data_IF_069887274965
#
_entry.id   IF_069887274965
#
_cell.length_a   1.000
_cell.length_b   1.000
_cell.length_c   1.000
_cell.angle_alpha   90.00
_cell.angle_beta   90.00
_cell.angle_gamma   90.00
#
_symmetry.space_group_name_H-M   'P 1'
#
loop_
_entity.id
_entity.type
_entity.pdbx_description
1 polymer ?
2 non-polymer ?
3 non-polymer ?
4 non-polymer ?
5 water ?
#
# COMPACT_ATOMS: atom_id res chain seq x y z
N UNK A 36 10.92 21.44 12.63
CA UNK A 36 9.86 20.47 12.88
C UNK A 36 8.80 20.52 11.77
N UNK A 37 8.15 19.39 11.53
CA UNK A 37 7.06 19.35 10.57
C UNK A 37 5.92 20.29 11.00
N UNK A 38 5.45 21.12 10.05
CA UNK A 38 4.44 22.16 10.31
C UNK A 38 3.00 21.62 10.37
N UNK A 39 2.80 20.37 9.98
CA UNK A 39 1.50 19.71 10.05
C UNK A 39 1.71 18.34 10.69
N UNK A 40 0.67 17.76 11.27
CA UNK A 40 0.81 16.40 11.76
C UNK A 40 -0.40 15.57 11.35
N UNK A 41 -0.12 14.31 11.03
CA UNK A 41 -1.17 13.37 10.67
C UNK A 41 -1.37 12.37 11.80
N UNK A 42 -2.62 11.99 12.06
CA UNK A 42 -2.91 10.89 12.98
C UNK A 42 -2.36 9.59 12.40
N UNK A 43 -2.24 8.57 13.23
CA UNK A 43 -1.81 7.25 12.76
C UNK A 43 -2.76 6.75 11.66
N UNK A 44 -4.06 6.88 11.89
CA UNK A 44 -5.06 6.48 10.89
C UNK A 44 -4.91 7.24 9.58
N UNK A 45 -4.69 8.56 9.64
CA UNK A 45 -4.59 9.30 8.38
C UNK A 45 -3.27 9.02 7.64
N UNK A 46 -2.16 8.86 8.38
CA UNK A 46 -0.88 8.56 7.74
C UNK A 46 -0.97 7.20 7.09
N UNK A 47 -1.52 6.24 7.82
CA UNK A 47 -1.65 4.87 7.30
C UNK A 47 -2.48 4.87 6.03
N UNK A 48 -3.61 5.57 6.06
CA UNK A 48 -4.49 5.64 4.90
C UNK A 48 -3.81 6.28 3.69
N UNK A 49 -3.11 7.39 3.89
CA UNK A 49 -2.47 8.07 2.76
C UNK A 49 -1.30 7.27 2.18
N UNK A 50 -0.52 6.61 3.03
CA UNK A 50 0.57 5.77 2.54
C UNK A 50 0.02 4.60 1.71
N UNK A 51 -1.04 3.98 2.21
CA UNK A 51 -1.68 2.92 1.45
C UNK A 51 -2.23 3.44 0.12
N UNK A 52 -2.87 4.61 0.12
CA UNK A 52 -3.35 5.18 -1.14
C UNK A 52 -2.20 5.41 -2.13
N UNK A 53 -1.05 5.86 -1.64
CA UNK A 53 0.09 6.12 -2.52
C UNK A 53 0.63 4.84 -3.14
N UNK A 54 0.86 3.81 -2.34
CA UNK A 54 1.36 2.59 -2.98
C UNK A 54 0.29 1.96 -3.87
N UNK A 55 -0.98 2.02 -3.49
CA UNK A 55 -2.02 1.48 -4.38
C UNK A 55 -1.99 2.22 -5.72
N UNK A 56 -1.89 3.54 -5.68
CA UNK A 56 -1.87 4.32 -6.91
C UNK A 56 -0.67 3.96 -7.77
N UNK A 57 0.49 3.79 -7.15
CA UNK A 57 1.70 3.58 -7.93
C UNK A 57 1.78 2.18 -8.56
N UNK A 58 1.05 1.22 -7.99
CA UNK A 58 1.10 -0.14 -8.56
C UNK A 58 -0.15 -0.41 -9.42
N UNK A 59 -1.26 0.28 -9.12
CA UNK A 59 -2.51 0.25 -9.92
C UNK A 59 -2.25 0.68 -11.36
N UNK A 60 -1.39 1.69 -11.50
CA UNK A 60 -1.15 2.27 -12.82
C UNK A 60 -0.57 1.24 -13.82
N UNK A 61 0.55 0.56 -13.48
CA UNK A 61 0.99 -0.46 -14.46
C UNK A 61 0.06 -1.67 -14.55
N UNK A 62 -0.65 -2.04 -13.49
CA UNK A 62 -1.59 -3.16 -13.60
C UNK A 62 -2.75 -2.77 -14.54
N UNK A 63 -3.18 -1.51 -14.42
CA UNK A 63 -4.19 -0.96 -15.32
C UNK A 63 -3.71 -0.97 -16.76
N UNK A 64 -2.42 -0.68 -16.95
CA UNK A 64 -1.84 -0.69 -18.27
C UNK A 64 -1.82 -2.10 -18.86
N UNK A 65 -1.56 -3.10 -18.03
CA UNK A 65 -1.62 -4.47 -18.51
C UNK A 65 -3.03 -4.77 -18.99
N UNK A 66 -4.04 -4.36 -18.23
CA UNK A 66 -5.42 -4.59 -18.64
C UNK A 66 -5.77 -3.89 -19.95
N UNK A 67 -5.28 -2.66 -20.16
CA UNK A 67 -5.48 -2.02 -21.46
C UNK A 67 -4.83 -2.80 -22.60
N UNK A 68 -3.59 -3.25 -22.39
CA UNK A 68 -2.88 -4.04 -23.38
C UNK A 68 -3.62 -5.34 -23.70
N UNK A 69 -4.18 -5.98 -22.68
CA UNK A 69 -4.93 -7.22 -22.89
C UNK A 69 -6.17 -7.00 -23.74
N UNK A 70 -6.85 -5.88 -23.52
CA UNK A 70 -8.04 -5.57 -24.31
C UNK A 70 -7.63 -5.31 -25.76
N UNK A 71 -6.53 -4.59 -25.96
CA UNK A 71 -6.01 -4.29 -27.29
C UNK A 71 -5.52 -5.55 -28.02
N UNK A 72 -4.89 -6.45 -27.27
CA UNK A 72 -4.37 -7.67 -27.87
C UNK A 72 -5.52 -8.54 -28.39
N UNK A 73 -6.62 -8.56 -27.63
CA UNK A 73 -7.79 -9.34 -28.00
C UNK A 73 -8.43 -8.80 -29.27
N UNK A 74 -8.25 -7.51 -29.52
CA UNK A 74 -8.81 -6.88 -30.71
C UNK A 74 -7.96 -7.11 -31.95
N UNK A 75 -6.66 -7.33 -31.77
CA UNK A 75 -5.79 -7.49 -32.92
C UNK A 75 -5.54 -6.13 -33.56
N UNK A 76 -4.67 -6.11 -34.56
CA UNK A 76 -4.41 -4.86 -35.26
C UNK A 76 -3.16 -4.15 -34.76
N UNK A 77 -2.75 -4.44 -33.53
CA UNK A 77 -1.48 -3.95 -33.03
C UNK A 77 -0.93 -4.89 -31.97
N UNK A 78 -0.78 -6.16 -32.32
CA UNK A 78 -0.39 -7.16 -31.34
C UNK A 78 0.96 -6.91 -30.71
N UNK A 79 1.91 -6.46 -31.53
CA UNK A 79 3.26 -6.21 -31.06
C UNK A 79 3.28 -5.08 -30.03
N UNK A 80 2.53 -4.01 -30.32
CA UNK A 80 2.42 -2.87 -29.41
C UNK A 80 1.77 -3.25 -28.11
N UNK A 81 0.69 -4.03 -28.20
CA UNK A 81 -0.06 -4.46 -27.03
C UNK A 81 0.82 -5.34 -26.13
N UNK A 82 1.55 -6.28 -26.74
CA UNK A 82 2.45 -7.14 -25.97
C UNK A 82 3.61 -6.37 -25.34
N UNK A 83 4.17 -5.40 -26.05
CA UNK A 83 5.25 -4.60 -25.48
C UNK A 83 4.76 -3.80 -24.27
N UNK A 84 3.52 -3.29 -24.37
CA UNK A 84 2.91 -2.59 -23.25
C UNK A 84 2.77 -3.52 -22.05
N UNK A 85 2.30 -4.73 -22.29
CA UNK A 85 2.09 -5.69 -21.20
C UNK A 85 3.42 -6.02 -20.52
N UNK A 86 4.45 -6.25 -21.33
CA UNK A 86 5.76 -6.60 -20.78
C UNK A 86 6.39 -5.47 -19.99
N UNK A 87 6.35 -4.26 -20.54
CA UNK A 87 6.99 -3.15 -19.84
C UNK A 87 6.23 -2.82 -18.57
N UNK A 88 4.91 -2.99 -18.60
CA UNK A 88 4.09 -2.69 -17.44
C UNK A 88 4.28 -3.75 -16.36
N UNK A 89 4.45 -5.01 -16.75
CA UNK A 89 4.71 -6.05 -15.74
C UNK A 89 6.02 -5.77 -15.01
N UNK A 90 7.04 -5.33 -15.74
CA UNK A 90 8.29 -5.00 -15.11
C UNK A 90 8.14 -3.80 -14.17
N UNK A 91 7.38 -2.78 -14.60
CA UNK A 91 7.12 -1.62 -13.75
C UNK A 91 6.43 -2.04 -12.46
N UNK A 92 5.39 -2.86 -12.58
CA UNK A 92 4.64 -3.31 -11.41
C UNK A 92 5.52 -4.05 -10.43
N UNK A 93 6.33 -4.97 -10.94
CA UNK A 93 7.20 -5.76 -10.06
C UNK A 93 8.25 -4.87 -9.36
N UNK A 94 8.85 -3.96 -10.13
CA UNK A 94 9.87 -3.08 -9.60
C UNK A 94 9.31 -2.16 -8.50
N UNK A 95 8.11 -1.64 -8.73
CA UNK A 95 7.47 -0.74 -7.77
C UNK A 95 7.06 -1.50 -6.51
N UNK A 96 6.59 -2.74 -6.69
CA UNK A 96 6.22 -3.57 -5.56
C UNK A 96 7.42 -3.85 -4.66
N UNK A 97 8.53 -4.25 -5.25
CA UNK A 97 9.71 -4.60 -4.46
C UNK A 97 10.28 -3.37 -3.78
N UNK A 98 10.24 -2.23 -4.45
CA UNK A 98 10.72 -1.00 -3.84
C UNK A 98 9.80 -0.61 -2.68
N UNK A 99 8.49 -0.70 -2.88
CA UNK A 99 7.53 -0.33 -1.83
C UNK A 99 7.67 -1.19 -0.58
N UNK A 100 7.99 -2.47 -0.77
CA UNK A 100 8.11 -3.40 0.36
C UNK A 100 9.11 -2.91 1.40
N UNK A 101 10.18 -2.27 0.92
CA UNK A 101 11.23 -1.79 1.82
C UNK A 101 11.07 -0.30 2.14
N UNK A 102 10.69 0.50 1.15
CA UNK A 102 10.60 1.95 1.35
C UNK A 102 9.41 2.35 2.20
N UNK A 103 8.30 1.63 2.04
CA UNK A 103 7.08 1.93 2.79
C UNK A 103 6.68 0.83 3.78
N UNK A 104 6.83 -0.43 3.37
CA UNK A 104 6.44 -1.53 4.23
C UNK A 104 7.46 -1.79 5.32
N UNK A 105 7.23 -2.84 6.10
CA UNK A 105 8.13 -3.25 7.17
C UNK A 105 8.87 -4.50 6.74
N UNK A 106 9.92 -4.30 5.96
CA UNK A 106 10.68 -5.40 5.37
C UNK A 106 12.12 -4.97 5.16
N UNK A 110 13.64 -7.34 10.71
CA UNK A 110 13.05 -6.63 11.83
C UNK A 110 13.63 -5.24 12.07
N UNK A 111 14.49 -5.15 13.09
CA UNK A 111 15.06 -3.91 13.59
C UNK A 111 15.97 -3.20 12.57
N UNK A 112 16.78 -3.98 11.85
CA UNK A 112 17.74 -3.43 10.89
C UNK A 112 17.35 -3.72 9.45
N UNK A 113 17.88 -2.90 8.54
CA UNK A 113 17.81 -3.21 7.10
C UNK A 113 19.22 -3.18 6.53
N UNK A 114 19.52 -4.16 5.67
CA UNK A 114 20.79 -4.27 4.94
C UNK A 114 20.76 -3.29 3.76
N UNK A 115 21.72 -2.37 3.68
CA UNK A 115 21.67 -1.41 2.56
C UNK A 115 21.89 -2.10 1.21
N UNK A 116 22.39 -3.33 1.23
CA UNK A 116 22.50 -4.10 0.00
C UNK A 116 21.12 -4.41 -0.58
N UNK A 117 20.17 -4.70 0.29
CA UNK A 117 18.79 -4.94 -0.16
C UNK A 117 18.21 -3.63 -0.70
N UNK A 118 18.48 -2.52 -0.02
CA UNK A 118 18.03 -1.22 -0.52
C UNK A 118 18.63 -0.93 -1.89
N UNK A 119 19.93 -1.20 -2.04
CA UNK A 119 20.57 -0.96 -3.33
C UNK A 119 19.90 -1.79 -4.43
N UNK A 120 19.60 -3.05 -4.13
CA UNK A 120 19.00 -3.92 -5.14
C UNK A 120 17.64 -3.39 -5.61
N UNK A 121 16.75 -3.05 -4.67
CA UNK A 121 15.42 -2.63 -5.09
C UNK A 121 15.47 -1.24 -5.71
N UNK A 122 16.39 -0.40 -5.25
CA UNK A 122 16.52 0.94 -5.84
C UNK A 122 17.02 0.86 -7.27
N UNK A 123 18.02 0.01 -7.48
CA UNK A 123 18.59 -0.14 -8.83
C UNK A 123 17.53 -0.63 -9.84
N UNK A 124 16.73 -1.61 -9.44
CA UNK A 124 15.70 -2.11 -10.35
C UNK A 124 14.59 -1.07 -10.57
N UNK A 125 14.24 -0.35 -9.52
CA UNK A 125 13.25 0.72 -9.65
C UNK A 125 13.75 1.74 -10.69
N UNK A 126 14.99 2.18 -10.55
CA UNK A 126 15.47 3.23 -11.44
C UNK A 126 15.80 2.75 -12.83
N UNK A 127 15.94 1.44 -13.03
CA UNK A 127 16.05 0.90 -14.38
C UNK A 127 14.80 1.23 -15.19
N UNK A 128 13.67 1.35 -14.50
CA UNK A 128 12.41 1.67 -15.14
C UNK A 128 12.03 3.13 -15.04
N UNK A 129 13.01 3.96 -14.70
CA UNK A 129 12.82 5.40 -14.62
C UNK A 129 13.82 6.11 -15.52
N UNK A 130 13.58 7.39 -15.75
CA UNK A 130 14.39 8.17 -16.69
C UNK A 130 15.86 8.40 -16.29
N UNK A 131 16.13 8.83 -15.05
CA UNK A 131 17.53 9.20 -14.78
C UNK A 131 18.53 8.05 -14.73
N UNK A 132 19.78 8.36 -15.02
CA UNK A 132 20.88 7.42 -14.81
C UNK A 132 21.18 7.32 -13.33
N UNK A 133 21.26 6.10 -12.82
CA UNK A 133 21.34 5.86 -11.38
C UNK A 133 22.64 5.21 -10.98
N UNK A 134 23.30 5.77 -9.97
CA UNK A 134 24.53 5.16 -9.46
C UNK A 134 24.51 5.12 -7.93
N UNK A 135 25.23 4.15 -7.37
CA UNK A 135 25.26 3.90 -5.93
C UNK A 135 26.69 3.58 -5.49
N UNK A 136 27.14 4.27 -4.45
CA UNK A 136 28.49 4.17 -3.92
C UNK A 136 28.45 4.10 -2.40
N UNK A 137 29.28 3.25 -1.79
CA UNK A 137 29.32 3.23 -0.34
C UNK A 137 29.29 1.83 0.24
N UNK A 138 29.92 1.66 1.40
CA UNK A 138 30.00 0.35 2.04
C UNK A 138 28.63 -0.20 2.41
N UNK A 139 28.43 -1.47 2.09
CA UNK A 139 27.25 -2.20 2.52
C UNK A 139 27.21 -2.27 4.04
N UNK A 140 26.07 -1.95 4.63
CA UNK A 140 26.00 -1.85 6.09
C UNK A 140 24.60 -2.19 6.61
N UNK A 141 24.54 -2.77 7.80
CA UNK A 141 23.26 -2.92 8.50
C UNK A 141 22.96 -1.66 9.29
N UNK A 142 21.79 -1.06 9.06
CA UNK A 142 21.39 0.17 9.74
C UNK A 142 19.98 0.04 10.33
N UNK A 143 19.64 0.90 11.32
CA UNK A 143 18.26 0.87 11.83
C UNK A 143 17.27 1.05 10.69
N UNK A 144 16.17 0.31 10.72
CA UNK A 144 15.27 0.26 9.58
C UNK A 144 14.83 1.65 9.10
N UNK A 145 14.51 2.57 10.01
CA UNK A 145 13.99 3.85 9.56
C UNK A 145 15.05 4.72 8.86
N UNK A 146 16.32 4.50 9.16
CA UNK A 146 17.36 5.22 8.44
C UNK A 146 17.44 4.74 6.99
N UNK A 147 17.27 3.44 6.77
CA UNK A 147 17.31 2.92 5.40
C UNK A 147 16.01 3.31 4.65
N UNK A 148 14.88 3.33 5.35
CA UNK A 148 13.65 3.81 4.73
C UNK A 148 13.80 5.28 4.37
N UNK A 149 14.44 6.06 5.24
CA UNK A 149 14.71 7.47 4.91
C UNK A 149 15.53 7.58 3.61
N UNK A 150 16.58 6.79 3.52
CA UNK A 150 17.43 6.76 2.31
C UNK A 150 16.59 6.52 1.05
N UNK A 151 15.77 5.47 1.08
CA UNK A 151 14.99 5.14 -0.11
C UNK A 151 13.98 6.23 -0.44
N UNK A 152 13.37 6.84 0.57
CA UNK A 152 12.42 7.92 0.32
C UNK A 152 13.10 9.18 -0.21
N UNK A 153 14.34 9.40 0.21
CA UNK A 153 15.11 10.52 -0.35
C UNK A 153 15.38 10.31 -1.85
N UNK A 154 15.50 9.06 -2.30
CA UNK A 154 15.67 8.79 -3.73
C UNK A 154 14.46 9.25 -4.53
N UNK A 155 13.27 9.10 -3.95
CA UNK A 155 12.04 9.51 -4.65
C UNK A 155 11.99 11.03 -4.76
N UNK A 156 12.42 11.73 -3.70
CA UNK A 156 12.50 13.19 -3.72
C UNK A 156 13.51 13.64 -4.78
N UNK A 157 14.67 12.99 -4.80
CA UNK A 157 15.68 13.26 -5.81
C UNK A 157 15.18 13.06 -7.23
N UNK A 158 14.49 11.95 -7.47
CA UNK A 158 13.90 11.68 -8.77
C UNK A 158 12.93 12.78 -9.15
N UNK A 159 12.17 13.22 -8.16
CA UNK A 159 11.19 14.28 -8.37
C UNK A 159 11.80 15.61 -8.73
N UNK A 160 13.07 15.78 -8.38
CA UNK A 160 13.78 17.04 -8.58
C UNK A 160 14.31 17.20 -10.00
N UNK A 161 14.36 16.10 -10.74
CA UNK A 161 14.80 16.13 -12.14
C UNK A 161 13.73 15.51 -13.05
N UNK A 162 12.61 16.23 -13.25
CA UNK A 162 11.44 15.70 -13.97
C UNK A 162 11.67 15.43 -15.46
N UNK A 163 12.74 15.98 -16.05
CA UNK A 163 13.06 15.70 -17.44
C UNK A 163 14.27 14.75 -17.58
N UNK A 164 14.62 14.06 -16.49
CA UNK A 164 15.73 13.12 -16.51
C UNK A 164 17.05 13.75 -16.12
N UNK A 165 18.14 13.00 -16.32
CA UNK A 165 19.47 13.43 -15.91
C UNK A 165 20.17 12.29 -15.17
N UNK A 166 20.80 12.62 -14.04
CA UNK A 166 21.48 11.60 -13.23
C UNK A 166 21.14 11.73 -11.76
N UNK A 167 21.06 10.58 -11.09
CA UNK A 167 20.85 10.56 -9.66
C UNK A 167 21.93 9.67 -9.08
N UNK A 168 22.75 10.26 -8.21
CA UNK A 168 23.88 9.52 -7.64
C UNK A 168 23.76 9.44 -6.13
N UNK A 169 23.87 8.23 -5.61
CA UNK A 169 23.82 7.99 -4.17
C UNK A 169 25.21 7.70 -3.62
N UNK A 170 25.54 8.37 -2.51
CA UNK A 170 26.74 8.02 -1.75
C UNK A 170 26.38 7.75 -0.31
N UNK A 171 26.84 6.61 0.21
CA UNK A 171 26.72 6.30 1.63
C UNK A 171 28.04 6.61 2.31
N UNK A 172 27.98 7.43 3.36
CA UNK A 172 29.17 7.87 4.08
C UNK A 172 28.96 7.74 5.58
N UNK A 173 29.95 8.16 6.36
CA UNK A 173 29.85 8.11 7.81
C UNK A 173 30.02 6.72 8.39
N UNK A 174 29.62 6.56 9.65
CA UNK A 174 29.76 5.31 10.37
C UNK A 174 28.41 4.60 10.50
N UNK A 175 28.40 3.40 11.05
CA UNK A 175 27.12 2.70 11.16
C UNK A 175 26.26 3.30 12.29
N UNK A 176 26.89 4.02 13.23
CA UNK A 176 26.14 4.74 14.26
C UNK A 176 25.76 6.15 13.81
N UNK A 177 26.59 6.73 12.93
CA UNK A 177 26.30 8.05 12.39
C UNK A 177 26.41 8.06 10.87
N UNK A 178 25.46 7.40 10.20
CA UNK A 178 25.52 7.34 8.73
C UNK A 178 25.24 8.71 8.12
N UNK A 179 25.77 8.92 6.92
CA UNK A 179 25.44 10.10 6.15
C UNK A 179 25.03 9.68 4.76
N UNK A 180 23.90 10.18 4.29
CA UNK A 180 23.43 9.88 2.94
C UNK A 180 23.58 11.10 2.04
N UNK A 181 24.13 10.91 0.86
CA UNK A 181 24.28 12.01 -0.08
C UNK A 181 23.60 11.64 -1.40
N UNK A 182 22.61 12.43 -1.79
CA UNK A 182 21.91 12.21 -3.06
C UNK A 182 22.12 13.42 -3.96
N UNK A 183 22.82 13.22 -5.07
CA UNK A 183 23.15 14.32 -5.98
C UNK A 183 22.44 14.16 -7.32
N UNK A 184 21.65 15.16 -7.71
CA UNK A 184 20.96 15.10 -8.99
C UNK A 184 21.43 16.19 -9.94
N UNK A 185 21.50 15.81 -11.21
CA UNK A 185 21.87 16.73 -12.29
C UNK A 185 20.89 16.48 -13.42
N UNK A 186 20.51 17.54 -14.14
CA UNK A 186 19.60 17.37 -15.26
C UNK A 186 19.20 18.67 -15.92
N UNK A 187 18.51 18.56 -17.06
CA UNK A 187 18.13 19.74 -17.83
C UNK A 187 17.18 20.62 -17.05
N UNK A 188 16.30 20.00 -16.28
CA UNK A 188 15.50 20.74 -15.33
C UNK A 188 15.82 20.35 -13.90
N UNK A 189 16.17 21.35 -13.10
CA UNK A 189 16.48 21.12 -11.71
C UNK A 189 15.50 21.92 -10.89
N UNK A 190 14.68 21.24 -10.09
CA UNK A 190 13.85 21.96 -9.14
C UNK A 190 13.53 21.09 -7.94
N UNK A 191 13.78 21.63 -6.75
CA UNK A 191 13.39 20.95 -5.52
C UNK A 191 11.88 20.84 -5.56
N UNK A 192 11.36 19.61 -5.35
CA UNK A 192 9.90 19.44 -5.34
C UNK A 192 9.27 20.40 -4.33
N UNK A 193 8.33 21.24 -4.80
CA UNK A 193 7.77 22.34 -3.99
C UNK A 193 7.16 21.89 -2.68
N UNK A 194 6.45 20.76 -2.68
CA UNK A 194 5.83 20.29 -1.44
C UNK A 194 6.90 19.90 -0.42
N UNK A 195 7.97 19.27 -0.89
CA UNK A 195 9.05 18.92 0.02
C UNK A 195 9.72 20.19 0.59
N UNK A 196 9.97 21.15 -0.29
CA UNK A 196 10.59 22.41 0.11
C UNK A 196 9.73 23.11 1.17
N UNK A 197 8.43 23.22 0.89
CA UNK A 197 7.48 23.81 1.82
C UNK A 197 7.51 23.16 3.20
N UNK A 198 7.31 21.84 3.25
CA UNK A 198 7.27 21.11 4.51
C UNK A 198 8.62 21.17 5.25
N UNK A 199 9.72 21.04 4.51
CA UNK A 199 11.03 21.03 5.12
C UNK A 199 11.39 22.41 5.70
N UNK A 200 10.89 23.46 5.07
CA UNK A 200 11.15 24.83 5.51
C UNK A 200 10.30 25.23 6.72
N UNK A 201 9.34 24.39 7.09
CA UNK A 201 8.53 24.64 8.27
C UNK A 201 7.26 25.43 7.99
N UNK A 202 6.88 25.53 6.72
CA UNK A 202 5.64 26.22 6.38
C UNK A 202 4.51 25.20 6.20
N UNK A 203 3.38 25.43 6.86
CA UNK A 203 2.20 24.59 6.65
C UNK A 203 1.64 24.82 5.25
N UNK A 204 1.23 23.74 4.58
CA UNK A 204 0.67 23.84 3.23
C UNK A 204 -0.73 24.44 3.23
N UNK A 205 -1.11 25.10 2.14
CA UNK A 205 -2.43 25.69 2.03
C UNK A 205 -3.48 24.59 1.91
N UNK A 206 -3.09 23.46 1.34
CA UNK A 206 -4.00 22.34 1.24
C UNK A 206 -3.52 21.15 2.05
N UNK A 207 -4.45 20.33 2.54
CA UNK A 207 -4.12 19.18 3.39
C UNK A 207 -3.23 18.18 2.67
N UNK A 208 -2.43 17.45 3.43
CA UNK A 208 -1.62 16.37 2.89
C UNK A 208 -2.54 15.38 2.18
N UNK A 209 -2.14 14.91 1.01
CA UNK A 209 -2.92 13.91 0.27
C UNK A 209 -2.01 12.79 -0.17
N UNK A 210 -2.48 11.92 -1.08
CA UNK A 210 -1.70 10.73 -1.45
C UNK A 210 -0.43 11.07 -2.23
N UNK A 211 -0.33 12.29 -2.74
CA UNK A 211 0.88 12.71 -3.43
C UNK A 211 1.87 13.32 -2.45
N UNK A 212 1.42 14.31 -1.68
CA UNK A 212 2.29 14.99 -0.72
C UNK A 212 2.60 14.15 0.54
N UNK A 213 1.94 13.01 0.71
CA UNK A 213 2.27 12.20 1.87
C UNK A 213 3.72 11.69 1.77
N UNK A 214 4.23 11.56 0.55
CA UNK A 214 5.56 10.97 0.43
C UNK A 214 6.66 11.93 0.95
N UNK A 215 6.62 13.22 0.58
CA UNK A 215 7.58 14.12 1.24
C UNK A 215 7.33 14.26 2.74
N UNK A 216 6.07 14.23 3.17
CA UNK A 216 5.76 14.27 4.59
C UNK A 216 6.42 13.09 5.31
N UNK A 217 6.26 11.90 4.75
CA UNK A 217 6.79 10.68 5.33
C UNK A 217 8.32 10.70 5.40
N UNK A 218 8.94 11.23 4.35
CA UNK A 218 10.40 11.33 4.28
C UNK A 218 10.90 12.14 5.47
N UNK A 219 10.27 13.28 5.70
CA UNK A 219 10.66 14.14 6.79
C UNK A 219 10.35 13.51 8.14
N UNK A 220 9.22 12.81 8.24
CA UNK A 220 8.82 12.15 9.47
C UNK A 220 9.83 11.05 9.86
N UNK A 221 10.29 10.30 8.87
CA UNK A 221 11.29 9.27 9.11
C UNK A 221 12.59 9.88 9.62
N UNK A 222 13.00 11.00 9.03
CA UNK A 222 14.23 11.67 9.45
C UNK A 222 14.09 12.11 10.91
N UNK A 223 12.93 12.65 11.25
CA UNK A 223 12.70 13.07 12.64
C UNK A 223 12.80 11.89 13.60
N UNK A 224 12.17 10.77 13.27
CA UNK A 224 12.21 9.61 14.18
C UNK A 224 13.64 9.11 14.32
N UNK A 225 14.39 9.16 13.22
CA UNK A 225 15.76 8.62 13.18
C UNK A 225 16.78 9.59 13.78
N UNK A 226 16.32 10.79 14.11
CA UNK A 226 17.20 11.82 14.64
C UNK A 226 18.20 12.34 13.62
N UNK A 227 17.81 12.30 12.35
CA UNK A 227 18.67 12.79 11.28
C UNK A 227 18.08 14.06 10.67
N UNK A 228 18.95 14.91 10.12
CA UNK A 228 18.53 16.17 9.52
C UNK A 228 18.82 16.16 8.03
N UNK A 229 17.83 16.52 7.22
CA UNK A 229 18.05 16.66 5.78
C UNK A 229 18.46 18.08 5.44
N UNK A 230 19.54 18.22 4.68
CA UNK A 230 19.93 19.51 4.14
C UNK A 230 19.81 19.52 2.63
N UNK A 231 19.43 20.68 2.08
CA UNK A 231 19.31 20.86 0.65
C UNK A 231 20.29 21.91 0.16
N UNK A 232 21.15 21.55 -0.78
CA UNK A 232 22.04 22.53 -1.39
C UNK A 232 21.74 22.57 -2.89
N UNK A 233 20.94 23.55 -3.30
CA UNK A 233 20.52 23.64 -4.69
C UNK A 233 21.23 24.77 -5.42
N UNK A 234 21.98 24.42 -6.45
CA UNK A 234 22.65 25.41 -7.27
C UNK A 234 22.20 25.29 -8.72
N UNK A 235 22.78 26.13 -9.57
CA UNK A 235 22.43 26.10 -10.98
C UNK A 235 22.97 24.83 -11.65
N UNK A 236 23.98 24.21 -11.04
CA UNK A 236 24.64 23.05 -11.62
C UNK A 236 24.02 21.72 -11.17
N UNK A 237 23.62 21.66 -9.90
CA UNK A 237 23.08 20.43 -9.35
C UNK A 237 22.27 20.68 -8.08
N UNK A 238 21.62 19.65 -7.57
CA UNK A 238 21.03 19.73 -6.25
C UNK A 238 21.55 18.58 -5.41
N UNK A 239 22.02 18.89 -4.21
CA UNK A 239 22.49 17.86 -3.29
C UNK A 239 21.55 17.78 -2.09
N UNK A 240 20.92 16.62 -1.94
CA UNK A 240 20.14 16.31 -0.75
C UNK A 240 21.01 15.45 0.15
N UNK A 241 21.26 15.89 1.37
CA UNK A 241 22.06 15.07 2.26
C UNK A 241 21.35 14.89 3.60
N UNK A 242 21.66 13.79 4.27
CA UNK A 242 21.08 13.53 5.58
C UNK A 242 22.17 13.02 6.51
N UNK A 243 22.06 13.42 7.77
CA UNK A 243 23.04 13.06 8.79
C UNK A 243 22.51 13.38 10.20
N UNK B 37 -7.37 -1.53 21.53
CA UNK B 37 -7.58 -1.18 22.93
C UNK B 37 -6.38 -1.52 23.83
N UNK B 38 -5.93 -2.79 23.87
CA UNK B 38 -4.89 -3.07 24.87
C UNK B 38 -3.48 -2.68 24.43
N UNK B 39 -3.29 -2.49 23.13
CA UNK B 39 -2.01 -2.11 22.58
C UNK B 39 -2.22 -0.99 21.58
N UNK B 40 -1.21 -0.16 21.38
CA UNK B 40 -1.30 0.86 20.34
C UNK B 40 -0.02 0.91 19.50
N UNK B 41 -0.20 1.12 18.20
CA UNK B 41 0.92 1.24 17.29
C UNK B 41 1.16 2.68 16.98
N UNK B 42 2.44 3.04 16.85
CA UNK B 42 2.82 4.37 16.40
C UNK B 42 2.31 4.57 14.99
N UNK B 43 2.22 5.83 14.57
CA UNK B 43 1.81 6.15 13.21
C UNK B 43 2.75 5.49 12.20
N UNK B 44 4.05 5.58 12.45
CA UNK B 44 5.03 4.95 11.55
C UNK B 44 4.86 3.43 11.44
N UNK B 45 4.64 2.77 12.58
CA UNK B 45 4.52 1.32 12.56
C UNK B 45 3.20 0.86 11.95
N UNK B 46 2.11 1.58 12.19
CA UNK B 46 0.84 1.19 11.58
C UNK B 46 0.89 1.33 10.06
N UNK B 47 1.41 2.46 9.59
CA UNK B 47 1.51 2.70 8.16
C UNK B 47 2.37 1.65 7.49
N UNK B 48 3.52 1.35 8.10
CA UNK B 48 4.42 0.34 7.52
C UNK B 48 3.77 -1.04 7.43
N UNK B 49 3.11 -1.47 8.51
CA UNK B 49 2.51 -2.80 8.50
C UNK B 49 1.32 -2.88 7.53
N UNK B 50 0.53 -1.82 7.43
CA UNK B 50 -0.56 -1.82 6.43
C UNK B 50 0.01 -1.91 5.02
N UNK B 51 1.07 -1.16 4.76
CA UNK B 51 1.72 -1.25 3.44
C UNK B 51 2.28 -2.66 3.18
N UNK B 52 2.90 -3.28 4.18
CA UNK B 52 3.39 -4.65 4.02
C UNK B 52 2.27 -5.63 3.71
N UNK B 53 1.13 -5.44 4.35
CA UNK B 53 -0.03 -6.32 4.13
C UNK B 53 -0.50 -6.21 2.68
N UNK B 54 -0.59 -5.00 2.14
CA UNK B 54 -1.01 -4.83 0.76
C UNK B 54 0.00 -5.49 -0.18
N UNK B 55 1.29 -5.28 0.08
CA UNK B 55 2.34 -5.88 -0.74
C UNK B 55 2.27 -7.39 -0.71
N UNK B 56 2.08 -7.94 0.49
CA UNK B 56 2.03 -9.38 0.64
C UNK B 56 0.89 -9.98 -0.17
N UNK B 57 -0.24 -9.27 -0.20
CA UNK B 57 -1.43 -9.78 -0.87
C UNK B 57 -1.38 -9.72 -2.40
N UNK B 58 -0.42 -8.98 -2.97
CA UNK B 58 -0.33 -8.94 -4.43
C UNK B 58 0.92 -9.60 -5.03
N UNK B 59 1.83 -10.08 -4.18
CA UNK B 59 3.04 -10.75 -4.64
C UNK B 59 2.75 -11.94 -5.56
N UNK B 60 1.78 -12.76 -5.19
CA UNK B 60 1.45 -13.95 -5.99
C UNK B 60 0.84 -13.61 -7.36
N UNK B 61 -0.20 -12.76 -7.40
CA UNK B 61 -0.73 -12.48 -8.75
C UNK B 61 0.22 -11.70 -9.65
N UNK B 62 1.01 -10.78 -9.09
CA UNK B 62 1.99 -10.10 -9.93
C UNK B 62 3.09 -11.10 -10.36
N UNK B 63 3.48 -12.00 -9.48
CA UNK B 63 4.42 -13.04 -9.89
C UNK B 63 3.87 -13.92 -11.01
N UNK B 64 2.58 -14.25 -10.93
CA UNK B 64 1.96 -15.10 -11.97
C UNK B 64 1.90 -14.37 -13.31
N UNK B 65 1.74 -13.05 -13.29
CA UNK B 65 1.81 -12.31 -14.55
C UNK B 65 3.17 -12.53 -15.20
N UNK B 66 4.24 -12.41 -14.41
CA UNK B 66 5.58 -12.63 -14.92
C UNK B 66 5.77 -14.09 -15.38
N UNK B 67 5.20 -15.04 -14.64
CA UNK B 67 5.24 -16.45 -15.08
C UNK B 67 4.56 -16.68 -16.41
N UNK B 68 3.40 -16.03 -16.59
CA UNK B 68 2.65 -16.12 -17.83
C UNK B 68 3.46 -15.60 -18.99
N UNK B 69 4.16 -14.49 -18.78
CA UNK B 69 5.02 -13.93 -19.82
C UNK B 69 6.15 -14.91 -20.18
N UNK B 70 6.69 -15.60 -19.18
CA UNK B 70 7.74 -16.61 -19.40
C UNK B 70 7.18 -17.78 -20.20
N UNK B 71 5.97 -18.22 -19.87
CA UNK B 71 5.36 -19.34 -20.59
C UNK B 71 5.04 -18.96 -22.01
N UNK B 72 4.65 -17.70 -22.19
CA UNK B 72 4.32 -17.23 -23.53
C UNK B 72 5.58 -17.27 -24.39
N UNK B 73 6.70 -16.84 -23.85
CA UNK B 73 7.94 -16.82 -24.62
C UNK B 73 8.46 -18.24 -24.90
N UNK B 74 8.11 -19.21 -24.06
CA UNK B 74 8.54 -20.59 -24.27
C UNK B 74 7.75 -21.26 -25.39
N UNK B 75 6.59 -20.68 -25.70
CA UNK B 75 5.74 -21.16 -26.79
C UNK B 75 4.95 -22.43 -26.57
N UNK B 76 4.04 -22.73 -27.49
CA UNK B 76 3.30 -23.98 -27.39
C UNK B 76 1.97 -23.89 -26.67
N UNK B 77 1.79 -22.87 -25.83
CA UNK B 77 0.51 -22.71 -25.14
C UNK B 77 0.21 -21.23 -24.92
N UNK B 78 0.21 -20.49 -26.01
CA UNK B 78 0.04 -19.04 -25.97
C UNK B 78 -1.30 -18.63 -25.39
N UNK B 79 -2.37 -19.35 -25.73
CA UNK B 79 -3.70 -19.01 -25.22
C UNK B 79 -3.77 -19.20 -23.72
N UNK B 80 -3.22 -20.29 -23.22
CA UNK B 80 -3.20 -20.51 -21.78
C UNK B 80 -2.41 -19.42 -21.08
N UNK B 81 -1.28 -19.06 -21.66
CA UNK B 81 -0.41 -18.04 -21.04
C UNK B 81 -1.14 -16.70 -20.97
N UNK B 82 -1.81 -16.33 -22.06
CA UNK B 82 -2.52 -15.05 -22.06
C UNK B 82 -3.68 -15.06 -21.07
N UNK B 83 -4.37 -16.19 -20.98
CA UNK B 83 -5.49 -16.30 -20.05
C UNK B 83 -4.99 -16.12 -18.61
N UNK B 84 -3.84 -16.73 -18.30
CA UNK B 84 -3.22 -16.59 -16.98
C UNK B 84 -2.86 -15.14 -16.69
N UNK B 85 -2.27 -14.46 -17.67
CA UNK B 85 -1.89 -13.05 -17.49
C UNK B 85 -3.15 -12.24 -17.21
N UNK B 86 -4.21 -12.54 -17.96
CA UNK B 86 -5.46 -11.80 -17.80
C UNK B 86 -6.10 -12.00 -16.43
N UNK B 87 -6.20 -13.24 -15.96
CA UNK B 87 -6.86 -13.45 -14.68
C UNK B 87 -5.99 -12.97 -13.52
N UNK B 88 -4.66 -13.05 -13.68
CA UNK B 88 -3.77 -12.63 -12.61
C UNK B 88 -3.77 -11.09 -12.50
N UNK B 89 -3.82 -10.41 -13.65
CA UNK B 89 -3.93 -8.95 -13.63
C UNK B 89 -5.27 -8.52 -13.04
N UNK B 90 -6.34 -9.25 -13.35
CA UNK B 90 -7.64 -8.93 -12.77
C UNK B 90 -7.63 -9.12 -11.26
N UNK B 91 -6.97 -10.19 -10.81
CA UNK B 91 -6.79 -10.46 -9.38
C UNK B 91 -6.02 -9.33 -8.69
N UNK B 92 -4.88 -8.95 -9.25
CA UNK B 92 -4.07 -7.88 -8.68
C UNK B 92 -4.86 -6.57 -8.61
N UNK B 93 -5.57 -6.27 -9.70
CA UNK B 93 -6.38 -5.04 -9.78
C UNK B 93 -7.45 -5.04 -8.69
N UNK B 94 -8.13 -6.17 -8.54
CA UNK B 94 -9.21 -6.27 -7.55
C UNK B 94 -8.66 -6.04 -6.15
N UNK B 95 -7.49 -6.59 -5.86
CA UNK B 95 -6.92 -6.44 -4.53
C UNK B 95 -6.50 -4.99 -4.27
N UNK B 96 -5.92 -4.33 -5.29
CA UNK B 96 -5.49 -2.94 -5.16
C UNK B 96 -6.70 -2.00 -5.00
N UNK B 97 -7.74 -2.22 -5.79
CA UNK B 97 -8.92 -1.36 -5.68
C UNK B 97 -9.61 -1.54 -4.31
N UNK B 98 -9.64 -2.78 -3.81
CA UNK B 98 -10.23 -3.02 -2.50
C UNK B 98 -9.39 -2.34 -1.43
N UNK B 99 -8.08 -2.50 -1.52
CA UNK B 99 -7.17 -1.91 -0.53
C UNK B 99 -7.25 -0.37 -0.53
N UNK B 100 -7.45 0.21 -1.71
CA UNK B 100 -7.55 1.66 -1.88
C UNK B 100 -8.61 2.28 -0.97
N UNK B 101 -9.72 1.56 -0.77
CA UNK B 101 -10.81 2.02 0.08
C UNK B 101 -10.71 1.43 1.48
N UNK B 102 -10.40 0.14 1.62
CA UNK B 102 -10.41 -0.50 2.94
C UNK B 102 -9.27 -0.02 3.83
N UNK B 103 -8.11 0.20 3.23
CA UNK B 103 -6.91 0.62 3.97
C UNK B 103 -6.56 2.06 3.63
N UNK B 104 -6.75 2.45 2.37
CA UNK B 104 -6.41 3.77 1.85
C UNK B 104 -7.41 4.87 2.15
N UNK B 105 -7.21 6.01 1.52
CA UNK B 105 -8.10 7.16 1.70
C UNK B 105 -9.04 7.38 0.49
N UNK B 106 -9.11 6.42 -0.42
CA UNK B 106 -9.82 6.65 -1.68
C UNK B 106 -11.33 6.63 -1.55
N UNK B 107 -11.98 7.26 -2.54
CA UNK B 107 -13.43 7.33 -2.60
C UNK B 107 -13.98 8.40 -1.68
N UNK B 108 -13.10 9.29 -1.26
CA UNK B 108 -13.48 10.26 -0.24
C UNK B 108 -12.65 11.54 -0.36
N UNK B 109 -13.26 12.68 -0.04
CA UNK B 109 -12.62 13.99 -0.19
C UNK B 109 -11.88 14.68 1.00
N UNK B 110 -11.87 14.17 2.24
CA UNK B 110 -12.46 12.91 2.63
C UNK B 110 -13.86 13.00 3.20
N UNK B 111 -13.93 12.85 4.51
CA UNK B 111 -15.16 12.76 5.30
C UNK B 111 -16.12 11.60 4.98
N UNK B 112 -16.66 11.46 3.75
CA UNK B 112 -17.61 10.37 3.47
C UNK B 112 -17.16 9.35 2.40
N UNK B 113 -17.73 8.15 2.45
CA UNK B 113 -17.60 7.15 1.39
C UNK B 113 -18.98 6.66 0.95
N UNK B 114 -19.15 6.51 -0.36
CA UNK B 114 -20.36 5.96 -0.96
C UNK B 114 -20.33 4.44 -0.83
N UNK B 115 -21.34 3.84 -0.18
CA UNK B 115 -21.31 2.38 -0.02
C UNK B 115 -21.48 1.65 -1.37
N UNK B 116 -21.93 2.37 -2.40
CA UNK B 116 -21.97 1.79 -3.73
C UNK B 116 -20.56 1.47 -4.21
N UNK B 117 -19.62 2.35 -3.92
CA UNK B 117 -18.22 2.08 -4.27
C UNK B 117 -17.67 0.91 -3.45
N UNK B 118 -18.04 0.89 -2.17
CA UNK B 118 -17.63 -0.22 -1.30
C UNK B 118 -18.18 -1.54 -1.84
N UNK B 119 -19.45 -1.55 -2.20
CA UNK B 119 -20.04 -2.77 -2.75
C UNK B 119 -19.31 -3.20 -4.02
N UNK B 120 -18.99 -2.25 -4.88
CA UNK B 120 -18.29 -2.61 -6.12
C UNK B 120 -16.93 -3.25 -5.87
N UNK B 121 -16.10 -2.63 -5.02
CA UNK B 121 -14.75 -3.19 -4.86
C UNK B 121 -14.83 -4.48 -4.05
N UNK B 122 -15.80 -4.59 -3.14
CA UNK B 122 -15.91 -5.86 -2.39
C UNK B 122 -16.36 -7.01 -3.30
N UNK B 123 -17.33 -6.74 -4.18
CA UNK B 123 -17.85 -7.78 -5.06
C UNK B 123 -16.75 -8.29 -6.00
N UNK B 124 -15.97 -7.38 -6.56
CA UNK B 124 -14.87 -7.78 -7.45
C UNK B 124 -13.77 -8.52 -6.67
N UNK B 125 -13.50 -8.06 -5.45
CA UNK B 125 -12.51 -8.71 -4.60
C UNK B 125 -12.90 -10.17 -4.36
N UNK B 126 -14.16 -10.41 -4.01
CA UNK B 126 -14.56 -11.77 -3.63
C UNK B 126 -14.73 -12.70 -4.82
N UNK B 127 -14.69 -12.15 -6.03
CA UNK B 127 -14.53 -12.99 -7.21
C UNK B 127 -13.23 -13.82 -7.11
N UNK B 128 -12.23 -13.28 -6.41
CA UNK B 128 -10.98 -13.98 -6.19
C UNK B 128 -10.83 -14.57 -4.78
N UNK B 129 -11.95 -14.79 -4.11
CA UNK B 129 -11.92 -15.47 -2.82
C UNK B 129 -12.87 -16.67 -2.85
N UNK B 130 -12.73 -17.54 -1.85
CA UNK B 130 -13.51 -18.78 -1.79
C UNK B 130 -15.01 -18.57 -1.58
N UNK B 131 -15.40 -17.72 -0.60
CA UNK B 131 -16.84 -17.76 -0.31
C UNK B 131 -17.75 -17.19 -1.40
N UNK B 132 -18.98 -17.70 -1.45
CA UNK B 132 -20.02 -17.09 -2.25
C UNK B 132 -20.39 -15.80 -1.54
N UNK B 133 -20.40 -14.70 -2.28
CA UNK B 133 -20.50 -13.37 -1.67
C UNK B 133 -21.81 -12.68 -2.06
N UNK B 134 -22.53 -12.17 -1.05
CA UNK B 134 -23.73 -11.38 -1.29
C UNK B 134 -23.75 -10.10 -0.46
N UNK B 135 -24.42 -9.08 -0.99
CA UNK B 135 -24.49 -7.76 -0.39
C UNK B 135 -25.91 -7.27 -0.48
N UNK B 136 -26.45 -6.84 0.64
CA UNK B 136 -27.81 -6.39 0.73
C UNK B 136 -27.81 -5.09 1.53
N UNK B 137 -28.56 -4.10 1.05
CA UNK B 137 -28.69 -2.83 1.74
C UNK B 137 -28.58 -1.63 0.82
N UNK B 138 -29.34 -0.58 1.16
CA UNK B 138 -29.43 0.62 0.36
C UNK B 138 -28.10 1.35 0.21
N UNK B 139 -27.83 1.83 -1.00
CA UNK B 139 -26.68 2.68 -1.26
C UNK B 139 -26.76 3.97 -0.45
N UNK B 140 -25.70 4.31 0.29
CA UNK B 140 -25.75 5.44 1.21
C UNK B 140 -24.36 6.08 1.38
N UNK B 141 -24.32 7.39 1.59
CA UNK B 141 -23.09 8.06 2.00
C UNK B 141 -22.92 7.97 3.51
N UNK B 142 -21.78 7.44 3.97
CA UNK B 142 -21.52 7.29 5.42
C UNK B 142 -20.14 7.86 5.74
N UNK B 143 -19.87 8.19 7.03
CA UNK B 143 -18.52 8.65 7.37
C UNK B 143 -17.47 7.64 6.95
N UNK B 144 -16.35 8.12 6.43
CA UNK B 144 -15.36 7.25 5.80
C UNK B 144 -14.92 6.11 6.69
N UNK B 145 -14.69 6.38 7.98
CA UNK B 145 -14.18 5.30 8.82
C UNK B 145 -15.23 4.22 9.12
N UNK B 146 -16.51 4.56 9.03
CA UNK B 146 -17.54 3.53 9.17
C UNK B 146 -17.54 2.61 7.95
N UNK B 147 -17.35 3.17 6.76
CA UNK B 147 -17.30 2.32 5.57
C UNK B 147 -15.99 1.51 5.53
N UNK B 148 -14.88 2.11 5.98
CA UNK B 148 -13.64 1.34 6.07
C UNK B 148 -13.78 0.19 7.09
N UNK B 149 -14.46 0.44 8.21
CA UNK B 149 -14.73 -0.61 9.18
C UNK B 149 -15.51 -1.75 8.50
N UNK B 150 -16.55 -1.40 7.75
CA UNK B 150 -17.35 -2.38 7.03
C UNK B 150 -16.48 -3.29 6.14
N UNK B 151 -15.65 -2.69 5.30
CA UNK B 151 -14.81 -3.49 4.40
C UNK B 151 -13.82 -4.35 5.18
N UNK B 152 -13.28 -3.83 6.29
CA UNK B 152 -12.35 -4.63 7.08
C UNK B 152 -13.04 -5.79 7.79
N UNK B 153 -14.31 -5.60 8.15
CA UNK B 153 -15.10 -6.69 8.72
C UNK B 153 -15.30 -7.82 7.68
N UNK B 154 -15.33 -7.48 6.38
CA UNK B 154 -15.42 -8.53 5.36
C UNK B 154 -14.19 -9.41 5.40
N UNK B 155 -13.03 -8.80 5.66
CA UNK B 155 -11.79 -9.57 5.69
C UNK B 155 -11.76 -10.49 6.91
N UNK B 156 -12.27 -10.00 8.04
CA UNK B 156 -12.38 -10.83 9.24
C UNK B 156 -13.32 -12.01 8.97
N UNK B 157 -14.46 -11.71 8.36
CA UNK B 157 -15.41 -12.74 8.01
C UNK B 157 -14.80 -13.80 7.10
N UNK B 158 -14.09 -13.35 6.08
CA UNK B 158 -13.42 -14.27 5.15
C UNK B 158 -12.46 -15.18 5.91
N UNK B 159 -11.76 -14.61 6.88
CA UNK B 159 -10.84 -15.37 7.70
C UNK B 159 -11.51 -16.41 8.57
N UNK B 160 -12.80 -16.21 8.85
CA UNK B 160 -13.54 -17.09 9.74
C UNK B 160 -14.03 -18.37 9.05
N UNK B 161 -14.00 -18.38 7.72
CA UNK B 161 -14.38 -19.56 6.96
C UNK B 161 -13.25 -19.95 5.99
N UNK B 162 -12.14 -20.47 6.54
CA UNK B 162 -10.93 -20.73 5.75
C UNK B 162 -11.10 -21.85 4.72
N UNK B 163 -12.14 -22.67 4.84
CA UNK B 163 -12.39 -23.69 3.83
C UNK B 163 -13.51 -23.28 2.90
N UNK B 164 -13.86 -22.00 2.92
CA UNK B 164 -14.90 -21.49 2.05
C UNK B 164 -16.29 -21.55 2.65
N UNK B 165 -17.29 -21.32 1.82
CA UNK B 165 -18.66 -21.25 2.28
C UNK B 165 -19.35 -20.02 1.71
N UNK B 166 -20.04 -19.30 2.57
CA UNK B 166 -20.72 -18.08 2.16
C UNK B 166 -20.42 -16.93 3.11
N UNK B 167 -20.32 -15.74 2.55
CA UNK B 167 -20.16 -14.52 3.33
C UNK B 167 -21.24 -13.57 2.84
N UNK B 168 -22.13 -13.19 3.74
CA UNK B 168 -23.26 -12.34 3.38
C UNK B 168 -23.20 -11.05 4.18
N UNK B 169 -23.33 -9.93 3.48
CA UNK B 169 -23.31 -8.61 4.09
C UNK B 169 -24.70 -8.00 4.09
N UNK B 170 -25.12 -7.46 5.24
CA UNK B 170 -26.33 -6.63 5.29
C UNK B 170 -26.06 -5.28 5.93
N UNK B 171 -26.48 -4.23 5.25
CA UNK B 171 -26.46 -2.89 5.80
C UNK B 171 -27.83 -2.57 6.35
N UNK B 172 -27.87 -2.18 7.62
CA UNK B 172 -29.13 -1.91 8.32
C UNK B 172 -29.03 -0.58 9.06
N UNK B 173 -30.10 -0.21 9.79
CA UNK B 173 -30.08 1.02 10.55
C UNK B 173 -30.29 2.27 9.72
N UNK B 174 -29.93 3.41 10.29
CA UNK B 174 -30.08 4.71 9.62
C UNK B 174 -28.74 5.23 9.16
N UNK B 175 -28.73 6.34 8.42
CA UNK B 175 -27.46 6.87 7.97
C UNK B 175 -26.72 7.55 9.13
N UNK B 176 -27.46 7.90 10.19
CA UNK B 176 -26.83 8.44 11.39
C UNK B 176 -26.38 7.33 12.33
N UNK B 177 -27.11 6.21 12.32
CA UNK B 177 -26.75 5.08 13.17
C UNK B 177 -26.76 3.78 12.38
N UNK B 178 -25.76 3.61 11.51
CA UNK B 178 -25.72 2.39 10.70
C UNK B 178 -25.43 1.13 11.51
N UNK B 179 -25.92 -0.01 11.01
CA UNK B 179 -25.58 -1.30 11.57
C UNK B 179 -25.06 -2.19 10.44
N UNK B 180 -23.90 -2.83 10.64
CA UNK B 180 -23.33 -3.74 9.65
C UNK B 180 -23.44 -5.17 10.15
N UNK B 181 -23.93 -6.05 9.31
CA UNK B 181 -24.04 -7.45 9.70
C UNK B 181 -23.33 -8.32 8.68
N UNK B 182 -22.32 -9.04 9.15
CA UNK B 182 -21.55 -9.94 8.30
C UNK B 182 -21.74 -11.36 8.82
N UNK B 183 -22.39 -12.18 8.00
CA UNK B 183 -22.72 -13.55 8.40
C UNK B 183 -21.97 -14.57 7.56
N UNK B 184 -21.20 -15.43 8.22
CA UNK B 184 -20.46 -16.46 7.50
C UNK B 184 -20.87 -17.87 7.89
N UNK B 185 -20.88 -18.74 6.87
CA UNK B 185 -21.19 -20.16 7.01
C UNK B 185 -20.22 -20.94 6.16
N UNK B 186 -19.78 -22.09 6.65
CA UNK B 186 -18.88 -22.95 5.88
C UNK B 186 -18.48 -24.17 6.68
N UNK B 187 -17.82 -25.13 6.02
CA UNK B 187 -17.47 -26.38 6.67
C UNK B 187 -16.50 -26.15 7.83
N UNK B 188 -15.64 -25.16 7.70
CA UNK B 188 -14.83 -24.76 8.85
C UNK B 188 -15.26 -23.37 9.30
N UNK B 189 -15.68 -23.32 10.56
CA UNK B 189 -16.17 -22.10 11.16
C UNK B 189 -15.34 -21.81 12.40
N UNK B 190 -14.57 -20.72 12.38
CA UNK B 190 -13.81 -20.34 13.58
C UNK B 190 -13.51 -18.86 13.60
N UNK B 191 -13.80 -18.21 14.72
CA UNK B 191 -13.39 -16.81 14.85
C UNK B 191 -11.86 -16.76 14.78
N UNK B 192 -11.32 -15.90 13.89
CA UNK B 192 -9.87 -15.77 13.79
C UNK B 192 -9.26 -15.44 15.15
N UNK B 193 -8.30 -16.26 15.60
CA UNK B 193 -7.78 -16.19 16.96
C UNK B 193 -7.20 -14.84 17.36
N UNK B 194 -6.47 -14.19 16.44
CA UNK B 194 -5.87 -12.90 16.72
C UNK B 194 -6.95 -11.83 16.91
N UNK B 195 -7.98 -11.88 16.09
CA UNK B 195 -9.08 -10.95 16.24
C UNK B 195 -9.80 -11.19 17.57
N UNK B 196 -10.07 -12.46 17.88
CA UNK B 196 -10.77 -12.80 19.12
C UNK B 196 -10.00 -12.26 20.32
N UNK B 197 -8.70 -12.54 20.32
CA UNK B 197 -7.76 -12.05 21.34
C UNK B 197 -7.81 -10.54 21.55
N UNK B 198 -7.57 -9.79 20.47
CA UNK B 198 -7.57 -8.33 20.56
C UNK B 198 -8.93 -7.76 20.93
N UNK B 199 -9.98 -8.34 20.35
CA UNK B 199 -11.35 -7.87 20.58
C UNK B 199 -11.75 -8.07 22.05
N UNK B 200 -11.20 -9.11 22.68
CA UNK B 200 -11.50 -9.37 24.07
C UNK B 200 -10.77 -8.42 25.01
N UNK B 201 -9.84 -7.63 24.48
CA UNK B 201 -9.11 -6.67 25.30
C UNK B 201 -7.80 -7.22 25.82
N UNK B 202 -7.34 -8.31 25.23
CA UNK B 202 -6.08 -8.93 25.63
C UNK B 202 -4.92 -8.46 24.77
N UNK B 203 -3.80 -8.14 25.41
CA UNK B 203 -2.59 -7.80 24.67
C UNK B 203 -2.11 -9.05 23.93
N UNK B 204 -1.62 -8.90 22.70
CA UNK B 204 -1.22 -10.08 21.92
C UNK B 204 0.01 -10.74 22.50
N UNK B 205 0.12 -12.06 22.30
CA UNK B 205 1.23 -12.83 22.83
C UNK B 205 2.51 -12.52 22.09
N UNK B 206 2.37 -12.21 20.80
CA UNK B 206 3.48 -11.80 19.94
C UNK B 206 3.19 -10.44 19.31
N UNK B 207 4.25 -9.69 18.95
CA UNK B 207 4.05 -8.32 18.43
C UNK B 207 3.18 -8.27 17.18
N UNK B 208 2.44 -7.19 17.00
CA UNK B 208 1.62 -7.00 15.79
C UNK B 208 2.53 -7.02 14.57
N UNK B 209 2.14 -7.76 13.53
CA UNK B 209 2.92 -7.83 12.30
C UNK B 209 2.01 -7.67 11.08
N UNK B 210 2.51 -7.98 9.89
CA UNK B 210 1.74 -7.73 8.66
C UNK B 210 0.50 -8.60 8.57
N UNK B 211 0.45 -9.66 9.35
CA UNK B 211 -0.75 -10.47 9.33
C UNK B 211 -1.74 -9.93 10.36
N UNK B 212 -1.30 -9.75 11.61
CA UNK B 212 -2.21 -9.30 12.66
C UNK B 212 -2.55 -7.81 12.61
N UNK B 213 -1.93 -7.03 11.73
CA UNK B 213 -2.25 -5.61 11.65
C UNK B 213 -3.69 -5.40 11.18
N UNK B 214 -4.22 -6.33 10.38
CA UNK B 214 -5.55 -6.09 9.82
C UNK B 214 -6.65 -6.21 10.90
N UNK B 215 -6.61 -7.27 11.74
CA UNK B 215 -7.58 -7.25 12.85
C UNK B 215 -7.38 -6.10 13.84
N UNK B 216 -6.12 -5.73 14.10
CA UNK B 216 -5.84 -4.56 14.93
C UNK B 216 -6.49 -3.33 14.34
N UNK B 217 -6.27 -3.13 13.04
CA UNK B 217 -6.78 -1.98 12.32
C UNK B 217 -8.31 -1.92 12.33
N UNK B 218 -8.92 -3.09 12.19
CA UNK B 218 -10.39 -3.19 12.21
C UNK B 218 -10.94 -2.63 13.53
N UNK B 219 -10.33 -3.04 14.64
CA UNK B 219 -10.75 -2.59 15.97
C UNK B 219 -10.48 -1.10 16.15
N UNK B 220 -9.35 -0.64 15.62
CA UNK B 220 -9.00 0.77 15.68
C UNK B 220 -10.02 1.64 14.95
N UNK B 221 -10.47 1.17 13.79
CA UNK B 221 -11.48 1.90 13.03
C UNK B 221 -12.80 1.95 13.79
N UNK B 222 -13.17 0.82 14.41
CA UNK B 222 -14.41 0.76 15.17
C UNK B 222 -14.36 1.76 16.32
N UNK B 223 -13.24 1.82 17.02
CA UNK B 223 -13.08 2.76 18.12
C UNK B 223 -13.19 4.21 17.62
N UNK B 224 -12.52 4.49 16.51
CA UNK B 224 -12.54 5.82 15.91
C UNK B 224 -13.94 6.24 15.49
N UNK B 225 -14.69 5.29 14.96
CA UNK B 225 -16.02 5.56 14.43
C UNK B 225 -17.10 5.60 15.51
N UNK B 226 -16.73 5.25 16.74
CA UNK B 226 -17.69 5.17 17.82
C UNK B 226 -18.66 4.00 17.68
N UNK B 227 -18.20 2.94 17.02
CA UNK B 227 -19.01 1.74 16.84
C UNK B 227 -18.41 0.57 17.60
N UNK B 228 -19.26 -0.36 18.00
CA UNK B 228 -18.87 -1.53 18.76
C UNK B 228 -19.08 -2.78 17.91
N UNK B 229 -18.06 -3.63 17.83
CA UNK B 229 -18.22 -4.90 17.13
C UNK B 229 -18.64 -5.99 18.10
N UNK B 230 -19.67 -6.74 17.71
CA UNK B 230 -20.09 -7.92 18.45
C UNK B 230 -19.85 -9.18 17.65
N UNK B 231 -19.53 -10.25 18.36
CA UNK B 231 -19.33 -11.55 17.74
C UNK B 231 -20.37 -12.51 18.30
N UNK B 232 -21.18 -13.09 17.43
CA UNK B 232 -22.12 -14.14 17.80
C UNK B 232 -21.87 -15.42 17.02
N UNK B 233 -21.22 -16.39 17.66
CA UNK B 233 -20.85 -17.64 17.03
C UNK B 233 -21.73 -18.81 17.49
N UNK B 234 -22.36 -19.49 16.54
CA UNK B 234 -23.12 -20.71 16.81
C UNK B 234 -22.55 -21.86 15.96
N UNK B 235 -23.16 -23.03 16.06
CA UNK B 235 -22.71 -24.19 15.29
C UNK B 235 -23.05 -24.04 13.80
N UNK B 236 -24.01 -23.16 13.52
CA UNK B 236 -24.48 -22.95 12.15
C UNK B 236 -23.73 -21.83 11.43
N UNK B 237 -23.42 -20.77 12.16
CA UNK B 237 -22.78 -19.60 11.56
C UNK B 237 -22.06 -18.73 12.57
N UNK B 238 -21.33 -17.75 12.05
CA UNK B 238 -20.79 -16.67 12.88
C UNK B 238 -21.29 -15.35 12.32
N UNK B 239 -21.80 -14.50 13.20
CA UNK B 239 -22.22 -13.17 12.80
C UNK B 239 -21.29 -12.13 13.42
N UNK B 240 -20.62 -11.36 12.57
CA UNK B 240 -19.89 -10.19 13.04
C UNK B 240 -20.77 -8.98 12.78
N UNK B 241 -21.13 -8.25 13.81
CA UNK B 241 -21.99 -7.09 13.62
C UNK B 241 -21.40 -5.87 14.30
N UNK B 242 -21.72 -4.70 13.77
CA UNK B 242 -21.23 -3.46 14.35
C UNK B 242 -22.31 -2.40 14.32
N UNK B 243 -22.35 -1.58 15.38
CA UNK B 243 -23.32 -0.50 15.49
C UNK B 243 -22.86 0.42 16.62
#
# INVERSE_FOLDING_TARGET
MGSSHHHHHHSSGLVPRGSHMASMTGGQQMGRGSMSLPVTLSALDLGALLCSRICHDIISPIGAINNGLELLEEGGADEDAMALIKSSARNASARLQFARIAFGAAGSAGVQIDTGDAQNVATEYFRNEKPEFTWEGARVLLPKNKVKLLLNMLLIGNGAIPRGGSLAVRLEGSDTDPRFVITVKGRMLRVPPKFLELHSGAAPEEPIDAHSVQPYYTLLLAEEAGMKISIHATAEDIVFSAE
MGSSHHHHHHSSGLVPRGSHMASMTGGQQMGRGSMSLPVTLSALDLGALLCSRICHDIISPIGAINNGLELLEEGGADEDAMALIKSSARNASARLQFARIAFGAAGSAGVQIDTGDAQNVATEYFRNEKPEFTWEGARVLLPKNKVKLLLNMLLIGNGAIPRGGSLAVRLEGSDTDPRFVITVKGRMLRVPPKFLELHSGAAPEEPIDAHSVQPYYTLLLAEEAGMKISIHATAEDIVFSAE
#
